data_IF_238924940800
#
_entry.id   IF_238924940800
#
_cell.length_a   1.000
_cell.length_b   1.000
_cell.length_c   1.000
_cell.angle_alpha   90.00
_cell.angle_beta   90.00
_cell.angle_gamma   90.00
#
_symmetry.space_group_name_H-M   'P 1'
#
loop_
_entity.id
_entity.type
_entity.pdbx_description
1 polymer ?
#
# COMPACT_ATOMS: atom_id res chain seq x y z
N UNK A 1 23.47 -12.60 5.55
CA UNK A 1 21.94 -12.61 4.46
C UNK A 1 22.35 -11.02 4.11
N UNK A 2 22.13 -10.15 3.48
CA UNK A 2 22.64 -8.92 2.94
C UNK A 2 21.12 -8.15 3.47
N UNK A 3 21.13 -7.01 4.05
CA UNK A 3 20.49 -6.08 4.79
C UNK A 3 19.04 -6.05 3.14
N UNK A 4 17.95 -6.11 2.93
CA UNK A 4 17.31 -5.46 1.83
C UNK A 4 17.16 -4.17 1.92
N UNK A 5 17.30 -3.46 0.94
CA UNK A 5 17.38 -1.90 1.30
C UNK A 5 15.62 -0.97 1.21
N UNK A 6 15.35 -0.60 2.59
CA UNK A 6 13.95 -0.52 2.92
C UNK A 6 13.34 0.84 1.33
N UNK A 7 14.92 1.73 1.40
CA UNK A 7 14.74 2.63 0.36
C UNK A 7 13.83 2.07 -1.26
N UNK A 8 14.59 0.72 -1.62
CA UNK A 8 14.43 0.76 -2.72
C UNK A 8 13.13 -0.02 -2.78
N UNK A 9 12.62 -0.33 -1.56
CA UNK A 9 11.36 -1.32 -1.61
C UNK A 9 10.24 -0.18 -1.83
N UNK A 10 10.71 0.95 -1.04
CA UNK A 10 9.77 1.97 -0.88
C UNK A 10 9.55 2.80 -2.07
N UNK A 11 10.70 2.89 -2.88
CA UNK A 11 10.49 3.62 -3.93
C UNK A 11 9.45 2.83 -5.16
N UNK A 12 9.64 1.40 -5.06
CA UNK A 12 9.21 0.61 -6.07
C UNK A 12 7.59 0.72 -5.62
N UNK A 13 7.09 0.66 -4.61
CA UNK A 13 6.09 1.08 -3.31
C UNK A 13 5.47 2.42 -4.83
N UNK A 14 6.03 3.24 -3.90
CA UNK A 14 5.76 5.04 -4.68
C UNK A 14 5.20 4.19 -6.38
N UNK A 15 6.38 4.33 -6.87
CA UNK A 15 6.04 4.27 -8.33
C UNK A 15 4.91 2.98 -8.86
N UNK A 16 5.13 1.97 -8.05
CA UNK A 16 3.74 1.36 -8.60
C UNK A 16 1.95 2.06 -8.21
N UNK A 17 2.18 2.99 -7.26
CA UNK A 17 0.77 3.57 -6.74
C UNK A 17 0.85 4.92 -7.10
N UNK A 18 2.20 5.75 -8.46
CA UNK A 18 2.09 6.54 -9.30
C UNK A 18 1.18 5.69 -10.46
N UNK A 19 1.93 4.75 -10.46
CA UNK A 19 1.38 4.21 -12.15
C UNK A 19 -0.53 3.81 -11.93
N UNK A 20 -0.73 3.24 -10.71
CA UNK A 20 -2.52 3.04 -10.70
C UNK A 20 -2.71 4.46 -10.42
N UNK A 21 -2.25 5.35 -9.79
CA UNK A 21 -3.10 6.98 -10.08
C UNK A 21 -3.50 7.58 -11.22
N UNK A 22 -2.26 6.82 -12.55
CA UNK A 22 -2.03 7.98 -13.22
C UNK A 22 -3.25 6.98 -14.60
N UNK A 23 -3.22 5.71 -14.05
CA UNK A 23 -4.44 4.99 -15.15
C UNK A 23 -5.89 4.99 -14.50
N UNK A 24 -5.62 5.42 -13.20
CA UNK A 24 -7.09 5.98 -12.82
C UNK A 24 -7.34 7.54 -13.67
N UNK A 25 -6.55 8.28 -13.61
CA UNK A 25 -7.26 9.90 -14.99
C UNK A 25 -7.00 9.16 -16.12
N UNK A 26 -6.22 8.80 -16.34
CA UNK A 26 -6.39 8.13 -17.78
C UNK A 26 -7.70 6.93 -18.13
N UNK A 27 -8.56 6.64 -16.87
CA UNK A 27 -9.69 6.10 -17.47
C UNK A 27 -10.73 7.39 -17.19
N UNK A 28 -11.01 8.11 -16.35
CA UNK A 28 -11.46 9.40 -16.44
C UNK A 28 -11.65 9.90 -17.89
N UNK A 29 -10.59 10.04 -18.12
CA UNK A 29 -10.31 10.81 -19.44
C UNK A 29 -10.95 10.65 -20.60
N UNK A 30 -11.13 9.27 -21.18
CA UNK A 30 -11.28 8.21 -22.60
C UNK A 30 -12.48 8.31 -22.63
N UNK A 31 -13.49 8.12 -23.91
CA UNK A 31 -13.69 7.17 -24.40
C UNK A 31 -13.16 6.07 -25.14
N UNK A 32 -13.02 5.00 -24.80
CA UNK A 32 -12.11 3.98 -25.12
C UNK A 32 -13.16 3.06 -25.90
N UNK A 33 -12.46 3.72 -27.64
CA UNK A 33 -13.63 2.73 -28.18
C UNK A 33 -12.74 1.22 -29.02
N UNK A 34 -13.25 -0.01 -29.23
CA UNK A 34 -12.43 -0.65 -29.20
C UNK A 34 -11.16 -1.95 -28.35
N UNK A 35 -10.30 -2.28 -29.05
CA UNK A 35 -9.45 -3.34 -28.31
C UNK A 35 -8.01 -2.51 -27.71
N UNK A 36 -8.05 -0.45 -27.68
CA UNK A 36 -7.16 0.15 -27.46
C UNK A 36 -6.86 -0.20 -25.66
N UNK A 37 -7.94 -0.88 -25.03
CA UNK A 37 -7.93 -0.87 -23.39
C UNK A 37 -6.86 -1.48 -23.20
N UNK A 38 -6.33 -2.77 -23.52
CA UNK A 38 -5.56 -3.97 -23.26
C UNK A 38 -4.58 -3.81 -22.22
N UNK A 39 -3.49 -3.10 -23.23
CA UNK A 39 -2.46 -2.78 -23.05
C UNK A 39 -2.08 -1.91 -21.79
N UNK A 40 -2.73 -0.37 -21.37
CA UNK A 40 -3.01 0.09 -20.42
C UNK A 40 -3.62 -0.55 -19.56
N UNK A 41 -4.61 -1.36 -19.60
CA UNK A 41 -5.23 -2.45 -18.50
C UNK A 41 -3.95 -3.51 -18.00
N UNK A 42 -3.30 -4.04 -18.63
CA UNK A 42 -2.01 -4.97 -18.33
C UNK A 42 -0.99 -4.03 -17.48
N UNK A 43 -0.34 -2.70 -18.06
CA UNK A 43 0.07 -1.93 -17.30
C UNK A 43 -0.24 -1.57 -15.55
N UNK A 44 -1.56 -1.47 -15.47
CA UNK A 44 -2.09 -1.05 -14.49
C UNK A 44 -1.68 -2.28 -13.95
N UNK A 45 -2.42 -3.69 -14.08
CA UNK A 45 -2.44 -4.87 -13.11
C UNK A 45 -1.20 -5.27 -13.18
N UNK A 46 -0.17 -4.70 -13.55
CA UNK A 46 1.38 -5.09 -13.18
C UNK A 46 1.68 -3.79 -11.97
N UNK A 47 1.62 -2.76 -12.54
CA UNK A 47 2.03 -1.28 -11.64
C UNK A 47 0.90 -1.82 -10.64
N UNK A 48 -0.48 -2.46 -10.13
CA UNK A 48 -0.94 -2.88 -9.03
C UNK A 48 -0.20 -3.71 -8.16
N UNK A 49 -0.07 -5.01 -9.44
CA UNK A 49 0.87 -6.16 -8.06
C UNK A 49 1.99 -5.41 -8.22
N UNK A 50 2.52 -4.78 -8.27
CA UNK A 50 4.16 -4.29 -7.83
C UNK A 50 3.95 -3.72 -6.54
N UNK A 51 2.96 -2.71 -6.67
CA UNK A 51 2.36 -1.46 -5.77
C UNK A 51 2.15 -2.69 -4.30
N UNK A 52 1.12 -3.37 -4.54
CA UNK A 52 0.80 -4.09 -3.47
C UNK A 52 1.52 -5.15 -2.64
N UNK A 53 2.82 -5.49 -3.83
CA UNK A 53 3.46 -6.74 -2.64
C UNK A 53 4.73 -5.45 -1.86
N UNK A 54 4.91 -4.42 -2.90
CA UNK A 54 6.50 -3.80 -2.41
C UNK A 54 5.66 -2.58 -1.11
N UNK A 55 4.23 -3.06 -0.76
CA UNK A 55 4.04 -2.10 0.20
C UNK A 55 3.72 -2.91 1.27
N UNK A 56 3.31 -3.79 0.67
CA UNK A 56 2.97 -5.18 2.17
C UNK A 56 4.78 -5.44 2.68
N UNK A 57 5.25 -5.68 1.70
CA UNK A 57 6.98 -6.21 2.25
C UNK A 57 7.83 -5.00 2.88
N UNK A 58 7.11 -3.69 2.40
CA UNK A 58 7.45 -2.36 3.08
C UNK A 58 7.45 -2.44 4.86
N UNK A 59 5.86 -2.47 5.10
CA UNK A 59 5.34 -2.80 6.09
C UNK A 59 5.92 -3.89 6.87
N UNK A 60 6.05 -5.12 6.38
CA UNK A 60 6.99 -6.07 6.92
C UNK A 60 8.23 -5.74 7.49
N UNK A 61 8.88 -5.37 6.91
CA UNK A 61 10.50 -4.86 7.29
C UNK A 61 10.38 -3.88 8.52
N UNK A 62 9.83 -2.89 8.28
CA UNK A 62 9.24 -1.59 9.40
C UNK A 62 8.56 -2.40 11.04
N UNK A 63 7.55 -3.39 10.87
CA UNK A 63 7.23 -4.61 11.46
C UNK A 63 8.35 -5.45 12.71
N UNK A 64 9.15 -5.53 12.05
CA UNK A 64 10.18 -6.53 12.39
C UNK A 64 10.52 -6.43 14.05
N UNK A 65 10.19 -5.44 14.70
CA UNK A 65 10.90 -5.21 16.46
C UNK A 65 9.89 -5.34 16.90
N UNK A 66 8.51 -6.02 16.14
CA UNK A 66 7.02 -5.81 16.68
C UNK A 66 6.81 -6.69 17.76
N UNK A 67 6.42 -5.82 19.11
CA UNK A 67 6.04 -6.94 20.52
C UNK A 67 4.61 -7.66 20.03
N UNK A 68 4.32 -7.73 18.82
CA UNK A 68 2.64 -8.78 19.07
C UNK A 68 3.22 -9.22 17.71
N UNK A 69 3.95 -10.94 18.11
CA UNK A 69 4.36 -11.12 16.30
C UNK A 69 3.11 -12.31 16.10
N UNK A 70 2.05 -12.49 16.87
CA UNK A 70 1.37 -13.46 16.32
C UNK A 70 0.38 -12.29 14.96
N UNK A 71 -0.34 -10.74 15.64
CA UNK A 71 -1.20 -10.41 14.81
C UNK A 71 0.00 -9.75 13.60
N UNK A 72 1.46 -9.62 13.70
CA UNK A 72 2.36 -9.58 12.23
C UNK A 72 2.61 -10.53 11.51
N UNK A 73 2.33 -12.12 12.20
CA UNK A 73 2.05 -12.82 10.68
C UNK A 73 1.08 -13.04 10.76
N UNK A 74 -0.51 -12.75 11.31
CA UNK A 74 -1.61 -12.79 10.54
C UNK A 74 -1.63 -11.39 9.41
N UNK A 75 -0.93 -10.01 9.63
CA UNK A 75 -0.82 -8.96 8.93
C UNK A 75 -0.16 -9.43 7.61
N UNK A 76 0.70 -10.41 7.84
CA UNK A 76 1.33 -11.11 6.78
C UNK A 76 0.84 -12.03 6.00
N UNK A 77 0.29 -12.87 6.26
CA UNK A 77 -1.08 -13.28 5.64
C UNK A 77 -2.31 -12.94 4.75
N UNK A 78 -2.86 -11.86 5.53
CA UNK A 78 -3.56 -11.09 4.86
C UNK A 78 -3.58 -10.31 3.74
N UNK A 79 -1.67 -9.64 3.83
CA UNK A 79 -0.73 -8.88 3.11
C UNK A 79 -0.56 -9.71 1.58
N UNK A 80 -0.05 -11.39 1.91
CA UNK A 80 0.10 -12.32 0.96
C UNK A 80 -1.43 -12.13 -0.17
N UNK A 81 -2.79 -12.57 0.34
CA UNK A 81 -3.92 -12.21 0.38
C UNK A 81 -4.23 -11.15 -0.87
N UNK A 82 -4.11 -9.89 -0.81
CA UNK A 82 -4.20 -8.68 -0.89
C UNK A 82 -3.36 -9.03 -2.09
N UNK A 83 -2.18 -9.25 -2.30
CA UNK A 83 -0.80 -9.43 -3.50
C UNK A 83 -2.16 -10.08 -4.57
N UNK A 84 -2.33 -11.37 -3.76
CA UNK A 84 -3.19 -12.86 -4.84
C UNK A 84 -4.16 -12.15 -5.51
N UNK A 85 -5.17 -11.27 -5.04
CA UNK A 85 -5.91 -10.93 -5.24
C UNK A 85 -6.13 -9.67 -6.06
N UNK A 86 -5.01 -8.62 -6.15
CA UNK A 86 -4.46 -7.73 -6.69
C UNK A 86 -4.18 -8.30 -8.42
N UNK A 87 -4.05 -9.91 -8.58
CA UNK A 87 -3.76 -10.27 -10.01
C UNK A 87 -5.04 -9.46 -10.50
N UNK A 88 -6.16 -9.66 -9.70
CA UNK A 88 -8.04 -9.69 -10.47
C UNK A 88 -8.35 -8.10 -10.28
N UNK A 89 -7.27 -7.90 -11.14
CA UNK A 89 -7.42 -5.77 -10.82
C UNK A 89 -8.85 -5.26 -10.98
N UNK A 90 -9.68 -5.64 -11.58
CA UNK A 90 -10.97 -5.32 -11.46
C UNK A 90 -11.71 -5.64 -10.44
N UNK A 91 -11.67 -6.16 -9.63
CA UNK A 91 -11.91 -6.65 -8.42
C UNK A 91 -11.15 -5.57 -7.04
N UNK A 92 -11.11 -4.54 -7.21
CA UNK A 92 -10.91 -3.18 -6.36
C UNK A 92 -11.58 -2.95 -5.22
N UNK A 93 -12.51 -3.51 -4.74
CA UNK A 93 -12.73 -3.50 -3.45
C UNK A 93 -12.53 -5.13 -2.42
N UNK A 94 -11.79 -5.62 -3.27
CA UNK A 94 -11.72 -6.82 -2.25
C UNK A 94 -10.25 -6.62 -2.35
N UNK A 95 -9.34 -6.45 -3.32
CA UNK A 95 -7.55 -6.10 -2.79
C UNK A 95 -7.25 -4.91 -2.02
N UNK A 96 -8.47 -4.08 -2.60
CA UNK A 96 -7.99 -2.93 -1.39
C UNK A 96 -9.18 -2.72 0.22
N UNK A 97 -9.72 -3.50 0.90
CA UNK A 97 -9.95 -4.31 1.70
C UNK A 97 -8.80 -5.34 2.16
N UNK A 98 -8.23 -5.45 1.57
CA UNK A 98 -7.45 -6.67 1.83
C UNK A 98 -6.11 -6.25 2.50
N UNK A 99 -5.62 -4.94 1.55
CA UNK A 99 -4.69 -4.34 1.86
C UNK A 99 -4.65 -3.67 3.25
N UNK A 100 -5.75 -3.13 2.93
CA UNK A 100 -6.46 -1.82 3.98
C UNK A 100 -6.30 -3.05 5.90
N UNK A 101 -6.72 -4.08 5.75
CA UNK A 101 -6.61 -4.96 7.01
C UNK A 101 -5.01 -5.06 7.37
N UNK A 102 -4.33 -5.87 6.50
CA UNK A 102 -2.89 -5.98 6.53
C UNK A 102 -2.44 -4.67 7.04
N UNK A 103 -2.29 -3.08 6.79
CA UNK A 103 -1.70 -2.28 7.07
C UNK A 103 -2.23 -1.97 8.43
N UNK A 104 -3.49 -2.20 9.10
CA UNK A 104 -3.76 -2.06 9.77
C UNK A 104 -3.97 -2.92 11.22
N UNK A 105 -2.90 -3.81 10.87
CA UNK A 105 -2.63 -4.98 11.71
C UNK A 105 -1.31 -5.27 11.49
N UNK A 106 -0.49 -4.49 10.86
CA UNK A 106 0.91 -4.09 11.04
C UNK A 106 0.76 -2.91 11.94
N UNK A 107 -0.02 -1.96 11.56
CA UNK A 107 0.34 -0.67 12.51
C UNK A 107 0.01 -0.62 14.09
N UNK A 108 -0.83 -1.81 14.49
CA UNK A 108 -1.24 -2.69 15.88
C UNK A 108 -0.20 -3.00 16.07
N UNK A 109 0.81 -3.84 15.00
CA UNK A 109 1.82 -4.61 15.50
C UNK A 109 3.06 -4.08 16.07
N UNK A 110 3.67 -2.87 15.18
CA UNK A 110 4.55 -1.86 15.26
C UNK A 110 4.87 -0.78 15.84
N UNK A 111 6.08 -0.55 16.27
CA UNK A 111 6.15 0.54 17.41
C UNK A 111 5.38 1.28 16.92
N UNK A 112 5.38 2.45 17.93
CA UNK A 112 4.35 3.82 18.02
C UNK A 112 4.93 4.97 16.98
N UNK A 113 6.72 4.96 16.78
CA UNK A 113 7.26 5.64 15.48
C UNK A 113 6.41 5.40 14.18
N UNK A 114 6.37 4.35 14.13
CA UNK A 114 6.06 3.37 12.29
C UNK A 114 4.25 3.65 11.90
N UNK A 115 3.85 3.34 12.84
CA UNK A 115 2.14 3.21 13.27
C UNK A 115 1.24 4.36 12.31
N UNK A 116 1.17 6.01 12.36
CA UNK A 116 0.83 6.65 11.66
C UNK A 116 0.77 6.40 10.55
N UNK A 117 2.15 6.13 10.10
CA UNK A 117 2.37 5.82 8.96
C UNK A 117 1.38 4.85 7.86
N UNK A 118 1.19 3.82 8.70
CA UNK A 118 0.35 2.66 8.30
C UNK A 118 -0.87 2.66 8.63
N UNK A 119 -1.65 3.41 9.63
CA UNK A 119 -2.40 3.67 9.38
C UNK A 119 -2.94 4.74 8.13
N UNK A 120 -1.83 5.56 7.92
CA UNK A 120 -2.36 6.39 6.99
C UNK A 120 -2.73 5.80 5.63
N UNK A 121 -1.82 4.18 5.49
CA UNK A 121 -1.77 3.74 4.37
C UNK A 121 -2.92 3.06 4.11
N UNK A 122 -3.22 2.13 5.53
CA UNK A 122 -4.76 1.65 5.32
C UNK A 122 -6.09 2.51 4.99
N UNK A 123 -5.88 3.94 5.43
CA UNK A 123 -7.00 5.02 5.52
C UNK A 123 -7.48 5.52 3.76
N UNK A 124 -5.85 5.63 3.26
CA UNK A 124 -6.02 5.36 1.53
C UNK A 124 -6.67 4.95 0.92
N UNK A 125 -6.67 3.48 1.06
CA UNK A 125 -7.73 2.39 0.43
C UNK A 125 -8.94 2.32 0.83
N UNK A 126 -9.48 2.65 1.97
CA UNK A 126 -10.96 2.72 2.55
C UNK A 126 -11.44 4.12 1.74
N UNK A 127 -10.89 5.12 1.78
CA UNK A 127 -10.95 6.40 1.74
C UNK A 127 -11.20 6.37 0.17
N UNK A 128 -10.42 5.70 -0.47
CA UNK A 128 -10.33 5.20 -2.17
C UNK A 128 -11.55 4.41 -2.70
N UNK A 129 -12.18 3.79 -1.72
CA UNK A 129 -13.22 2.83 -1.76
C UNK A 129 -14.04 3.68 -1.56
N UNK A 130 -14.48 4.70 -0.58
CA UNK A 130 -15.79 5.35 -0.59
C UNK A 130 -15.78 5.97 -1.60
N UNK A 131 -14.47 7.08 -2.06
CA UNK A 131 -14.86 8.00 -3.06
C UNK A 131 -15.65 6.90 -4.00
N UNK A 132 -15.18 5.42 -4.45
CA UNK A 132 -15.81 4.76 -5.80
C UNK A 132 -17.07 4.63 -5.44
N UNK A 133 -17.61 3.77 -4.61
CA UNK A 133 -18.80 3.38 -4.01
C UNK A 133 -19.83 5.09 -3.75
N UNK A 134 -19.24 6.35 -4.01
CA UNK A 134 -20.03 7.13 -3.71
C UNK A 134 -20.35 7.69 -5.44
N UNK A 135 -19.13 7.85 -5.97
CA UNK A 135 -19.64 7.85 -7.57
C UNK A 135 -20.52 6.80 -8.37
N UNK A 136 -19.74 5.49 -8.06
CA UNK A 136 -21.09 4.40 -8.62
C UNK A 136 -22.74 5.33 -8.13
N UNK A 137 -22.53 5.06 -6.53
CA UNK A 137 -24.08 5.41 -6.34
C UNK A 137 -24.67 6.22 -6.84
N UNK A 138 -23.87 8.03 -7.23
CA UNK A 138 -23.81 9.06 -8.10
C UNK A 138 -23.95 8.93 -9.70
N UNK A 139 -23.60 7.44 -10.02
CA UNK A 139 -24.12 7.29 -11.69
C UNK A 139 -22.87 8.14 -12.17
N UNK A 140 -21.76 8.46 -11.60
CA UNK A 140 -20.81 9.17 -12.56
C UNK A 140 -20.02 8.36 -13.66
N UNK A 141 -20.42 8.80 -14.67
CA UNK A 141 -20.27 8.65 -16.08
C UNK A 141 -21.03 7.94 -16.77
N UNK A 142 -20.74 7.44 -17.76
CA UNK A 142 -21.39 6.31 -18.39
C UNK A 142 -21.13 5.12 -18.32
N UNK A 143 -21.92 4.39 -17.81
CA UNK A 143 -21.66 2.38 -17.79
C UNK A 143 -21.47 1.98 -19.34
N UNK A 144 -20.22 1.26 -18.93
CA UNK A 144 -19.62 0.76 -20.24
C UNK A 144 -20.60 -0.71 -20.66
N UNK A 145 -20.07 -1.58 -21.54
CA UNK A 145 -20.47 -2.77 -21.91
C UNK A 145 -20.45 -3.99 -21.22
N UNK A 146 -19.64 -3.79 -19.95
CA UNK A 146 -19.91 -4.83 -18.57
C UNK A 146 -20.79 -4.29 -17.98
N UNK A 147 -21.60 -2.97 -17.63
CA UNK A 147 -21.99 -2.30 -16.65
C UNK A 147 -20.93 -1.39 -15.40
N UNK A 148 -19.93 -1.80 -15.77
CA UNK A 148 -18.98 -0.91 -15.12
C UNK A 148 -19.25 0.49 -15.25
N UNK A 149 -18.82 1.54 -14.36
CA UNK A 149 -18.38 2.67 -13.91
C UNK A 149 -17.13 3.11 -14.39
N UNK A 150 -16.66 3.60 -15.85
CA UNK A 150 -14.76 3.48 -15.60
C UNK A 150 -14.72 4.97 -14.74
N UNK A 151 -15.40 5.86 -14.70
CA UNK A 151 -15.31 7.32 -14.10
C UNK A 151 -15.13 6.70 -12.99
N UNK A 152 -15.82 5.76 -11.85
CA UNK A 152 -15.96 5.93 -10.64
C UNK A 152 -14.42 5.16 -10.23
N UNK A 153 -14.33 4.00 -10.85
CA UNK A 153 -13.22 3.08 -11.31
C UNK A 153 -12.03 4.01 -11.17
N UNK A 154 -11.91 4.79 -11.74
CA UNK A 154 -10.65 5.71 -11.97
C UNK A 154 -10.25 7.01 -10.97
N UNK A 155 -11.51 7.00 -10.21
CA UNK A 155 -11.68 8.39 -9.16
C UNK A 155 -10.77 7.12 -7.74
N UNK A 156 -11.84 6.10 -7.71
CA UNK A 156 -10.96 5.01 -6.49
C UNK A 156 -9.61 4.97 -7.03
N UNK A 157 -9.41 4.58 -8.04
CA UNK A 157 -8.20 4.49 -7.67
C UNK A 157 -6.69 5.61 -7.96
N UNK A 158 -7.23 6.67 -8.36
CA UNK A 158 -6.45 7.93 -8.52
C UNK A 158 -6.40 8.28 -6.75
N UNK A 159 -7.56 8.40 -5.87
CA UNK A 159 -7.31 8.31 -4.62
C UNK A 159 -6.30 7.71 -3.80
N UNK A 160 -6.54 5.83 -4.02
CA UNK A 160 -6.02 5.35 -3.40
C UNK A 160 -4.84 5.30 -3.43
N UNK A 161 -3.95 6.01 -5.55
CA UNK A 161 -2.44 6.34 -5.45
C UNK A 161 -2.04 7.30 -5.32
N UNK A 162 -2.87 8.45 -5.22
CA UNK A 162 -2.44 9.84 -4.16
C UNK A 162 -2.37 9.87 -3.08
N UNK A 163 -3.17 8.90 -2.20
CA UNK A 163 -3.38 8.50 -0.90
C UNK A 163 -2.08 7.68 -0.22
N UNK A 164 -2.03 6.59 -0.91
CA UNK A 164 -0.95 5.73 -0.41
C UNK A 164 0.67 6.62 -1.05
N UNK A 165 0.50 6.91 -1.83
CA UNK A 165 2.17 7.96 -1.93
C UNK A 165 2.26 8.58 -0.72
N UNK A 166 1.11 9.68 -0.55
CA UNK A 166 1.27 10.36 0.62
C UNK A 166 1.46 9.83 2.28
N UNK A 167 1.16 8.50 2.41
CA UNK A 167 1.21 7.70 3.33
C UNK A 167 2.73 6.81 3.15
N UNK A 168 3.13 6.74 2.14
CA UNK A 168 4.49 5.84 1.47
C UNK A 168 5.56 7.13 2.66
N UNK A 169 5.43 7.86 1.85
CA UNK A 169 6.13 9.63 1.84
C UNK A 169 6.48 9.58 3.76
N UNK A 170 5.25 9.48 4.15
CA UNK A 170 5.39 10.11 5.61
C UNK A 170 5.83 8.85 6.42
N UNK A 171 5.66 7.54 6.16
CA UNK A 171 6.27 6.29 6.77
C UNK A 171 8.05 6.15 6.41
N UNK A 172 8.14 6.52 5.08
CA UNK A 172 9.87 7.00 4.78
C UNK A 172 10.55 7.56 5.08
N UNK A 173 9.83 8.58 5.29
CA UNK A 173 10.32 10.20 6.01
C UNK A 173 10.56 9.23 7.97
N UNK A 174 9.64 8.94 8.23
CA UNK A 174 9.45 8.68 9.54
C UNK A 174 10.92 7.69 10.05
N UNK A 175 10.97 6.36 9.00
CA UNK A 175 12.13 5.51 8.72
C UNK A 175 13.57 5.71 9.33
N UNK A 176 13.60 7.07 8.04
CA UNK A 176 14.92 7.73 7.66
C UNK A 176 15.54 8.42 8.84
N UNK A 177 14.70 8.58 9.94
CA UNK A 177 15.08 9.84 10.80
C UNK A 177 15.72 9.29 12.14
N UNK A 178 15.94 8.43 12.04
CA UNK A 178 16.67 6.74 13.02
C UNK A 178 17.74 6.91 13.05
N UNK A 179 18.91 7.64 13.65
CA UNK A 179 20.52 7.11 13.55
C UNK A 179 20.19 5.70 14.16
N UNK A 180 21.47 4.90 13.91
CA UNK A 180 21.21 3.56 13.74
C UNK A 180 22.58 4.00 15.05
N UNK A 181 22.09 4.46 16.43
CA UNK A 181 23.32 4.82 17.17
C UNK A 181 23.52 2.77 17.82
N UNK A 182 24.35 2.52 17.55
CA UNK A 182 24.82 0.90 17.80
C UNK A 182 24.89 1.33 19.31
N UNK A 183 24.12 0.69 20.45
CA UNK A 183 23.74 0.43 21.62
C UNK A 183 25.19 0.66 22.29
N UNK A 184 25.94 1.35 22.35
CA UNK A 184 26.65 1.27 23.42
C UNK A 184 26.63 0.70 24.29
N UNK A 185 27.17 -0.72 24.54
CA UNK A 185 26.92 -1.79 25.36
C UNK A 185 27.97 -0.76 26.41
N UNK A 186 27.37 -0.41 28.15
CA UNK A 186 28.45 0.19 28.48
C UNK A 186 28.71 -0.79 29.17
N UNK A 187 30.18 -1.25 29.14
CA UNK A 187 30.64 -2.03 29.65
C UNK A 187 30.41 -1.80 31.08
N UNK A 188 29.95 -2.39 31.90
CA UNK A 188 29.87 -2.78 33.32
C UNK A 188 31.01 -3.02 33.68
N UNK A 189 31.74 -1.90 34.06
CA UNK A 189 33.08 -2.20 34.56
C UNK A 189 32.90 -3.56 36.53
N UNK A 190 33.53 -4.37 35.93
CA UNK A 190 33.39 -5.81 36.93
C UNK A 190 34.58 -5.24 38.50
N UNK A 191 33.63 -4.33 38.98
CA UNK A 191 33.96 -3.81 40.50
C UNK A 191 34.89 -5.60 40.73
N UNK A 192 35.70 -5.84 40.67
CA UNK A 192 36.40 -6.99 41.35
C UNK A 192 36.27 -7.25 42.41
N UNK A 193 35.84 -7.52 43.81
CA UNK A 193 35.69 -7.44 44.94
C UNK A 193 37.16 -8.38 45.37
N UNK A 194 37.81 -7.74 46.34
CA UNK A 194 38.93 -7.80 46.91
C UNK A 194 38.52 -9.16 48.21
#
# INVERSE_FOLDING_TARGET
>A
MKRIDGRLISAAAVLGWVGVGAYGVWEMAGEHTGDSWQVPYLLFSISLFIAVAATVAFCWTLSHSSMRPTLRAVGIGVGVLAVVSSAVAWAMPLWATLLAISCTLFAVAAPAKVRSGMVALAGAQLVGMTVMFAAITAELGRRDSYGDYPVAFGLGNTTIGVGTVLGLALLTRIAGTTPDKPAIKAQRPHHASV
#
